data_IF_626192608058
#
_entry.id   IF_626192608058
#
_cell.length_a   1.000
_cell.length_b   1.000
_cell.length_c   1.000
_cell.angle_alpha   90.00
_cell.angle_beta   90.00
_cell.angle_gamma   90.00
#
_symmetry.space_group_name_H-M   'P 1'
#
loop_
_entity.id
_entity.type
_entity.pdbx_description
1 polymer ?
#
# COMPACT_ATOMS: atom_id res chain seq x y z
N UNK A 1 24.58 8.55 62.75
CA UNK A 1 23.07 7.84 62.04
C UNK A 1 23.32 8.06 60.87
N UNK A 2 23.75 7.93 59.24
CA UNK A 2 23.74 8.47 58.41
C UNK A 2 22.51 8.03 57.74
N UNK A 3 21.49 9.02 57.15
CA UNK A 3 20.84 9.04 56.45
C UNK A 3 20.82 8.50 54.86
N UNK A 4 19.84 7.46 54.58
CA UNK A 4 19.66 6.85 53.65
C UNK A 4 19.32 7.36 52.10
N UNK A 5 20.28 8.02 51.52
CA UNK A 5 19.75 8.05 50.15
C UNK A 5 19.07 7.32 49.60
N UNK A 6 17.76 7.63 49.18
CA UNK A 6 16.67 6.87 48.58
C UNK A 6 17.22 6.98 47.28
N UNK A 7 17.43 5.88 46.60
CA UNK A 7 17.51 6.18 44.77
C UNK A 7 16.55 6.65 44.13
N UNK A 8 16.30 7.73 43.55
CA UNK A 8 15.20 8.37 42.69
C UNK A 8 15.38 7.81 41.17
N UNK A 9 16.48 6.84 40.97
CA UNK A 9 16.49 6.37 39.52
C UNK A 9 15.57 5.21 39.33
N UNK A 10 14.54 5.57 40.38
CA UNK A 10 13.53 3.87 40.03
C UNK A 10 12.25 4.46 39.00
N UNK A 11 12.25 6.23 39.26
CA UNK A 11 10.92 6.77 38.67
C UNK A 11 11.00 7.34 37.30
N UNK A 12 11.60 7.35 36.79
CA UNK A 12 11.67 7.92 35.39
C UNK A 12 11.12 6.92 34.18
N UNK A 13 10.70 5.39 34.70
CA UNK A 13 11.13 4.45 33.78
C UNK A 13 9.70 4.05 33.49
N UNK A 14 8.69 5.10 34.94
CA UNK A 14 7.16 4.31 34.98
C UNK A 14 6.52 5.16 33.74
N UNK A 15 7.31 5.83 32.66
CA UNK A 15 6.15 6.61 31.53
C UNK A 15 6.77 6.21 30.37
N UNK A 16 7.77 5.43 30.25
CA UNK A 16 8.20 4.55 28.74
C UNK A 16 7.46 4.17 27.39
N UNK A 17 7.02 4.44 26.66
CA UNK A 17 6.61 3.88 25.58
C UNK A 17 6.58 2.34 25.29
N UNK A 18 6.16 1.49 25.72
CA UNK A 18 6.21 0.15 25.76
C UNK A 18 6.00 -0.78 24.52
N UNK A 19 4.46 -0.70 24.40
CA UNK A 19 4.19 -1.29 22.75
C UNK A 19 3.56 -0.34 22.16
N UNK A 20 3.26 -0.81 20.67
CA UNK A 20 2.56 0.00 19.57
C UNK A 20 2.02 -0.87 19.01
N UNK A 21 0.61 -0.99 18.66
CA UNK A 21 -0.28 -1.64 17.68
C UNK A 21 -0.77 -0.78 16.84
N UNK A 22 -0.88 -1.37 15.34
CA UNK A 22 -0.64 -0.41 13.95
C UNK A 22 -1.34 -1.23 12.90
N UNK A 23 -2.30 -0.64 12.67
CA UNK A 23 -3.43 -1.14 11.36
C UNK A 23 -3.14 -0.25 10.49
N UNK A 24 -2.22 -0.89 9.28
CA UNK A 24 -2.40 0.22 8.20
C UNK A 24 -3.17 -0.55 6.84
N UNK A 25 -4.02 0.53 5.84
CA UNK A 25 -4.21 -0.39 5.22
C UNK A 25 -3.52 -0.51 3.54
N UNK A 26 -4.13 -1.41 2.80
CA UNK A 26 -3.81 -1.66 1.60
C UNK A 26 -3.57 -0.86 0.88
N UNK A 27 -2.79 -0.76 -0.56
CA UNK A 27 -3.32 0.34 -1.53
C UNK A 27 -3.28 -0.28 -2.52
N UNK A 28 -4.09 0.08 -3.55
CA UNK A 28 -4.06 0.41 -5.00
C UNK A 28 -3.66 1.08 -5.76
N UNK A 29 -2.99 0.61 -6.36
CA UNK A 29 -1.90 1.78 -7.31
C UNK A 29 -2.43 2.30 -8.59
N UNK A 30 -3.36 3.12 -9.29
CA UNK A 30 -4.27 3.47 -10.30
C UNK A 30 -3.22 3.48 -11.60
N UNK A 31 -1.97 3.77 -11.87
CA UNK A 31 -1.05 4.01 -12.48
C UNK A 31 0.13 5.37 -12.21
N UNK A 32 0.78 5.41 -12.85
CA UNK A 32 1.90 6.40 -13.34
C UNK A 32 1.21 7.40 -14.04
N UNK A 33 1.86 9.03 -13.93
CA UNK A 33 1.23 10.19 -14.96
C UNK A 33 2.67 10.24 -15.87
N UNK A 34 4.14 10.11 -15.14
CA UNK A 34 5.07 10.37 -16.33
C UNK A 34 6.29 9.17 -15.83
N UNK A 35 5.97 8.56 -16.33
CA UNK A 35 7.55 6.92 -15.53
C UNK A 35 8.89 7.59 -16.47
N UNK A 36 8.42 8.51 -17.61
CA UNK A 36 9.49 9.02 -18.50
C UNK A 36 10.69 10.30 -18.17
N UNK A 37 9.70 10.92 -17.13
CA UNK A 37 9.88 12.65 -16.63
C UNK A 37 9.98 13.71 -18.10
N UNK A 38 9.06 13.33 -19.01
CA UNK A 38 8.88 14.41 -19.67
C UNK A 38 8.33 15.56 -19.63
N UNK A 39 7.40 15.92 -18.68
CA UNK A 39 7.20 16.76 -17.80
C UNK A 39 8.18 17.73 -16.53
N UNK A 40 9.67 16.95 -16.46
CA UNK A 40 10.19 17.24 -15.79
C UNK A 40 10.60 17.14 -14.55
N UNK A 41 9.47 16.34 -13.82
CA UNK A 41 9.54 15.32 -13.26
C UNK A 41 9.06 13.81 -13.40
N UNK A 42 9.69 12.88 -12.63
CA UNK A 42 9.47 11.58 -13.24
C UNK A 42 8.73 10.52 -12.45
N UNK A 43 7.75 9.70 -12.38
CA UNK A 43 6.71 9.10 -11.96
C UNK A 43 5.74 10.13 -11.77
N UNK A 44 5.38 10.32 -10.76
CA UNK A 44 3.64 10.86 -10.21
C UNK A 44 3.16 9.47 -10.17
N UNK A 45 1.80 9.52 -9.06
CA UNK A 45 1.15 8.20 -9.37
C UNK A 45 -0.40 8.74 -8.89
N UNK A 46 -1.65 7.53 -9.13
CA UNK A 46 -2.57 8.00 -8.28
C UNK A 46 -3.14 6.57 -7.58
N UNK A 47 -3.37 6.69 -6.12
CA UNK A 47 -3.77 5.23 -5.49
C UNK A 47 -4.82 5.28 -4.57
N UNK A 48 -4.96 4.47 -4.24
CA UNK A 48 -6.50 4.50 -3.04
C UNK A 48 -6.07 3.45 -2.00
N UNK A 49 -6.02 4.01 -0.70
CA UNK A 49 -6.09 3.38 -0.01
C UNK A 49 -7.46 2.24 0.22
N UNK A 50 -7.51 1.17 0.92
CA UNK A 50 -8.57 -0.08 0.54
C UNK A 50 -9.09 -0.43 2.24
N UNK A 51 -10.22 -0.37 2.49
CA UNK A 51 -10.41 -1.07 3.55
C UNK A 51 -10.35 -2.63 3.59
N UNK A 52 -10.66 -3.21 4.82
CA UNK A 52 -10.67 -4.77 5.02
C UNK A 52 -9.68 -5.78 4.08
N UNK A 53 -8.70 -4.78 4.13
CA UNK A 53 -7.14 -5.37 3.22
C UNK A 53 -6.51 -4.68 3.98
N UNK A 54 -5.25 -4.97 4.45
CA UNK A 54 -4.27 -4.54 5.84
C UNK A 54 -3.12 -5.00 6.05
N UNK A 55 -1.91 -4.52 6.59
CA UNK A 55 -1.55 -5.02 7.57
C UNK A 55 -1.32 -4.57 8.85
N UNK A 56 -1.20 -5.48 10.12
CA UNK A 56 -1.70 -5.57 11.57
C UNK A 56 -0.58 -5.73 12.10
N UNK A 57 0.07 -4.91 12.59
CA UNK A 57 1.45 -5.42 13.58
C UNK A 57 1.21 -4.83 15.09
N UNK A 58 1.76 -5.77 15.63
CA UNK A 58 2.11 -5.25 17.44
C UNK A 58 3.52 -5.74 17.66
N UNK A 59 4.38 -4.14 17.95
CA UNK A 59 5.64 -4.10 18.30
C UNK A 59 5.74 -3.59 19.94
N UNK A 60 6.31 -4.08 20.29
CA UNK A 60 7.06 -4.32 22.23
C UNK A 60 8.29 -4.51 22.82
N UNK A 61 8.71 -3.90 23.48
CA UNK A 61 9.47 -4.05 24.49
C UNK A 61 9.64 -5.31 24.81
N UNK A 62 10.92 -6.26 24.87
CA UNK A 62 10.94 -6.92 25.97
C UNK A 62 12.17 -7.44 26.58
N UNK A 63 12.02 -7.83 27.62
CA UNK A 63 13.10 -7.95 29.17
C UNK A 63 14.04 -9.21 28.78
N UNK A 64 13.49 -9.97 27.50
CA UNK A 64 14.29 -11.10 27.42
C UNK A 64 15.56 -10.48 25.89
N UNK A 65 16.86 -11.23 26.48
CA UNK A 65 17.84 -11.04 25.67
C UNK A 65 17.71 -11.13 24.12
N UNK A 66 16.46 -11.48 24.02
CA UNK A 66 16.39 -12.44 22.27
C UNK A 66 15.21 -11.59 22.11
N UNK A 67 15.32 -11.11 20.54
CA UNK A 67 14.24 -10.81 19.64
C UNK A 67 13.17 -12.06 19.58
N UNK A 68 11.58 -11.63 19.67
CA UNK A 68 10.78 -12.79 18.91
C UNK A 68 9.87 -11.93 17.76
N UNK A 69 9.73 -13.04 16.89
CA UNK A 69 8.63 -12.77 16.18
C UNK A 69 7.92 -13.81 16.08
N UNK A 70 6.15 -12.93 16.13
CA UNK A 70 5.02 -14.03 16.07
C UNK A 70 4.89 -14.19 14.64
N UNK A 71 3.57 -14.56 14.11
CA UNK A 71 2.92 -14.44 12.78
C UNK A 71 1.64 -15.22 13.35
N UNK A 72 0.29 -14.74 12.71
CA UNK A 72 -0.73 -15.04 13.25
C UNK A 72 -1.46 -15.43 11.09
N UNK A 73 -0.66 -16.48 11.09
CA UNK A 73 -1.27 -17.83 9.76
C UNK A 73 0.26 -17.20 8.53
N UNK A 74 -0.23 -18.19 7.47
CA UNK A 74 0.29 -18.18 6.25
C UNK A 74 1.22 -16.76 5.94
N UNK A 75 0.15 -16.45 6.14
CA UNK A 75 0.87 -14.42 5.13
C UNK A 75 1.32 -13.85 6.27
N UNK A 76 1.39 -13.79 7.32
CA UNK A 76 2.26 -13.37 8.15
C UNK A 76 3.60 -13.98 8.24
N UNK A 77 3.58 -15.63 8.12
CA UNK A 77 4.67 -16.07 8.34
C UNK A 77 5.93 -15.46 7.48
N UNK A 78 5.37 -15.79 6.12
CA UNK A 78 5.94 -15.23 5.09
C UNK A 78 6.66 -13.84 5.16
N UNK A 79 5.86 -12.98 5.55
CA UNK A 79 6.51 -11.47 5.52
C UNK A 79 8.05 -11.35 6.76
N UNK A 80 8.01 -12.34 7.71
CA UNK A 80 8.91 -12.38 8.56
C UNK A 80 10.66 -12.46 8.40
N UNK A 81 10.92 -12.87 7.18
CA UNK A 81 12.17 -12.35 6.69
C UNK A 81 12.07 -11.12 6.10
N UNK A 82 12.11 -10.50 5.51
CA UNK A 82 11.35 -9.15 5.28
C UNK A 82 10.76 -7.93 6.60
N UNK A 83 10.83 -8.28 7.12
CA UNK A 83 10.16 -8.09 8.69
C UNK A 83 11.48 -7.73 9.34
N UNK A 84 12.51 -8.81 9.79
CA UNK A 84 14.04 -8.60 10.26
C UNK A 84 14.62 -7.84 9.14
N UNK A 85 14.79 -8.05 8.04
CA UNK A 85 15.64 -7.34 6.98
C UNK A 85 15.43 -5.47 7.41
N UNK A 86 14.12 -5.49 7.29
CA UNK A 86 13.73 -4.25 7.60
C UNK A 86 14.20 -3.59 8.77
N UNK A 87 13.96 -4.58 10.04
CA UNK A 87 14.46 -4.08 11.45
C UNK A 87 15.76 -4.04 11.75
N UNK A 88 16.81 -4.35 11.00
CA UNK A 88 18.07 -4.22 11.01
C UNK A 88 18.25 -3.21 10.81
N UNK A 89 17.46 -2.22 9.45
CA UNK A 89 18.03 -1.01 8.71
C UNK A 89 17.44 0.00 9.76
N UNK A 90 16.29 -0.03 10.48
CA UNK A 90 15.97 0.45 11.03
C UNK A 90 16.64 1.14 12.28
N UNK A 91 17.04 0.11 13.19
CA UNK A 91 18.05 0.25 14.08
C UNK A 91 19.04 0.60 13.92
N UNK A 92 19.93 0.54 13.00
CA UNK A 92 20.95 1.36 12.67
C UNK A 92 20.86 2.94 12.40
N UNK A 93 19.59 2.76 11.86
CA UNK A 93 18.88 3.75 11.58
C UNK A 93 18.46 5.23 12.69
N UNK A 94 17.91 4.57 13.79
CA UNK A 94 17.46 5.32 15.08
C UNK A 94 18.45 5.36 16.09
N UNK A 95 19.66 4.41 16.17
CA UNK A 95 20.65 3.91 16.90
C UNK A 95 19.86 3.43 18.16
N UNK A 96 19.07 2.38 17.98
CA UNK A 96 18.07 1.71 19.09
C UNK A 96 17.83 -0.03 18.81
N UNK A 97 19.00 -0.53 19.78
CA UNK A 97 19.23 -1.77 20.02
C UNK A 97 18.23 -2.47 21.20
N UNK A 98 17.36 -1.96 21.78
CA UNK A 98 16.35 -2.96 22.40
C UNK A 98 15.61 -3.78 22.24
N UNK A 99 16.03 -5.02 22.79
CA UNK A 99 15.32 -6.16 22.32
C UNK A 99 13.90 -5.91 22.03
N UNK A 100 12.84 -6.86 20.68
CA UNK A 100 11.53 -6.20 20.46
C UNK A 100 10.83 -7.51 20.20
N UNK A 101 9.67 -7.55 20.86
CA UNK A 101 8.54 -9.14 20.24
C UNK A 101 7.92 -8.01 19.07
N UNK A 102 8.13 -8.44 18.15
CA UNK A 102 6.42 -8.47 16.95
C UNK A 102 5.80 -9.43 16.41
N UNK A 103 5.02 -9.05 16.50
CA UNK A 103 3.46 -9.66 16.39
C UNK A 103 3.47 -9.28 15.23
N UNK A 104 2.80 -10.48 13.95
CA UNK A 104 2.61 -9.82 12.78
C UNK A 104 0.74 -10.68 12.56
N UNK A 105 -0.45 -9.86 13.22
CA UNK A 105 -1.21 -10.43 12.92
C UNK A 105 -2.42 -10.53 11.82
N UNK A 106 -2.34 -9.91 10.88
CA UNK A 106 -2.46 -9.83 9.63
C UNK A 106 -1.63 -8.94 8.67
N UNK A 107 -1.60 -9.33 7.48
CA UNK A 107 -0.71 -9.01 6.62
C UNK A 107 -1.55 -8.89 5.06
N UNK A 108 -0.81 -8.06 4.44
CA UNK A 108 -1.39 -7.55 2.95
C UNK A 108 -0.59 -8.61 2.02
N UNK A 109 -1.33 -9.67 0.86
CA UNK A 109 -0.82 -10.57 0.63
C UNK A 109 0.49 -9.82 -0.29
N UNK A 110 1.60 -10.96 -0.24
CA UNK A 110 3.09 -10.39 -0.32
C UNK A 110 2.68 -10.53 -2.09
N UNK A 111 3.72 -9.45 -3.06
CA UNK A 111 3.94 -10.08 -4.35
C UNK A 111 2.59 -9.49 -5.09
N UNK A 112 1.50 -9.01 -4.28
CA UNK A 112 0.18 -9.11 -5.16
C UNK A 112 -0.02 -7.30 -5.99
N UNK A 113 1.25 -6.44 -5.88
CA UNK A 113 0.92 -4.81 -6.43
C UNK A 113 -0.13 -4.54 -5.38
N UNK A 114 0.17 -4.74 -3.85
CA UNK A 114 -1.42 -4.07 -2.89
C UNK A 114 -0.27 -3.67 -2.01
N UNK A 115 0.91 -3.35 -2.00
CA UNK A 115 1.94 -2.16 -1.28
C UNK A 115 2.02 -3.14 0.21
N UNK A 116 2.51 -4.47 0.00
CA UNK A 116 2.74 -5.25 1.23
C UNK A 116 3.80 -4.61 1.97
N UNK A 117 5.02 -5.14 1.01
CA UNK A 117 6.58 -4.34 1.79
C UNK A 117 6.36 -3.02 2.11
N UNK A 118 5.56 -1.93 1.46
CA UNK A 118 5.89 -0.73 2.10
C UNK A 118 4.89 -0.47 3.06
N UNK A 119 3.66 -0.95 3.05
CA UNK A 119 2.77 -0.76 4.88
C UNK A 119 3.20 -1.46 5.82
N UNK A 120 4.29 -2.79 5.39
CA UNK A 120 5.03 -2.69 6.81
C UNK A 120 6.08 -2.39 7.00
N UNK A 121 7.17 -1.93 6.19
CA UNK A 121 8.28 -1.50 6.50
C UNK A 121 7.86 -0.09 7.28
N UNK A 122 6.96 1.00 6.74
CA UNK A 122 6.11 1.97 7.52
C UNK A 122 5.52 1.62 9.03
N UNK A 123 5.06 0.54 9.03
CA UNK A 123 4.55 0.37 10.75
C UNK A 123 5.85 0.26 11.23
N UNK A 124 6.50 -1.20 10.83
CA UNK A 124 7.54 -0.94 11.65
C UNK A 124 8.82 0.03 11.78
N UNK A 125 8.70 0.81 10.96
CA UNK A 125 9.46 2.00 11.37
C UNK A 125 8.95 3.17 11.70
N UNK A 126 7.64 3.30 12.07
CA UNK A 126 6.72 4.04 13.01
C UNK A 126 7.17 3.55 14.27
N UNK A 127 6.90 2.06 14.57
CA UNK A 127 7.09 1.87 15.84
C UNK A 127 8.67 2.08 16.33
N UNK A 128 9.67 1.09 15.75
CA UNK A 128 11.05 1.23 16.08
C UNK A 128 11.21 3.33 16.64
N UNK A 129 11.12 3.91 15.60
CA UNK A 129 11.01 5.31 15.86
C UNK A 129 10.76 5.97 17.34
N UNK A 130 9.39 5.31 17.49
CA UNK A 130 8.59 5.95 18.82
C UNK A 130 9.36 5.43 20.28
N UNK A 131 9.70 3.78 19.70
CA UNK A 131 10.21 3.25 20.84
C UNK A 131 11.39 3.43 21.28
N UNK A 132 11.88 4.23 20.19
CA UNK A 132 13.48 4.92 20.29
C UNK A 132 13.51 5.82 20.56
N UNK A 133 12.35 6.71 20.95
CA UNK A 133 12.23 8.28 21.55
C UNK A 133 12.40 9.09 20.29
N UNK A 134 12.62 8.47 19.11
CA UNK A 134 12.50 9.88 17.68
C UNK A 134 11.37 9.79 17.16
N UNK A 135 11.51 10.86 16.22
CA UNK A 135 10.35 11.60 15.36
C UNK A 135 10.20 10.06 14.03
N UNK A 136 9.03 10.16 14.07
CA UNK A 136 8.48 9.01 13.54
C UNK A 136 7.54 9.35 11.55
N UNK A 137 8.24 10.86 11.33
CA UNK A 137 7.84 11.00 9.88
C UNK A 137 7.91 10.05 8.97
N UNK A 138 6.81 9.69 8.41
CA UNK A 138 6.37 8.49 7.53
C UNK A 138 7.76 8.55 6.36
N UNK A 139 7.89 9.96 5.61
CA UNK A 139 9.02 10.52 4.37
C UNK A 139 9.84 9.87 5.04
N UNK A 140 10.70 10.00 6.52
CA UNK A 140 12.21 9.18 7.02
C UNK A 140 12.36 8.12 7.05
N UNK A 141 11.33 7.33 7.37
CA UNK A 141 10.84 6.32 7.46
C UNK A 141 11.30 5.44 6.46
N UNK A 142 10.49 5.99 5.28
CA UNK A 142 10.53 5.73 3.72
C UNK A 142 11.78 5.85 3.26
N UNK A 143 12.45 6.64 3.47
CA UNK A 143 13.87 7.16 3.17
C UNK A 143 14.41 5.60 3.61
N UNK A 144 14.61 5.81 5.16
CA UNK A 144 15.59 4.69 5.40
C UNK A 144 15.24 3.01 5.32
N UNK A 145 14.27 3.03 4.80
CA UNK A 145 13.83 1.34 4.51
C UNK A 145 13.69 1.63 2.74
N UNK A 146 14.45 2.38 2.02
CA UNK A 146 14.16 2.44 0.78
C UNK A 146 12.77 2.29 0.50
N UNK A 147 11.99 2.98 0.37
CA UNK A 147 10.55 2.73 0.19
C UNK A 147 10.16 4.57 -0.43
N UNK A 148 9.24 4.63 -1.39
CA UNK A 148 8.74 5.97 -2.02
C UNK A 148 9.29 6.26 -3.12
N UNK A 149 10.51 5.64 -3.61
CA UNK A 149 11.83 6.10 -4.88
C UNK A 149 10.96 5.82 -5.77
N UNK A 150 9.81 5.30 -6.06
CA UNK A 150 8.92 5.83 -7.38
C UNK A 150 7.69 6.11 -6.96
N UNK A 151 7.06 5.76 -6.07
CA UNK A 151 5.59 6.53 -5.92
C UNK A 151 5.48 6.58 -4.47
N UNK A 152 4.76 8.09 -3.75
CA UNK A 152 4.30 8.66 -2.68
C UNK A 152 3.14 7.69 -2.31
N UNK A 153 2.41 6.64 -3.43
CA UNK A 153 1.05 6.58 -2.80
C UNK A 153 0.90 5.29 -1.50
N UNK A 154 2.02 4.57 -1.71
CA UNK A 154 2.64 4.05 0.11
C UNK A 154 2.19 4.89 1.31
N UNK A 155 2.59 5.96 1.23
CA UNK A 155 3.25 6.88 2.14
C UNK A 155 1.68 7.68 2.34
N UNK A 156 1.02 8.58 1.23
CA UNK A 156 -0.21 9.05 1.42
C UNK A 156 -1.07 7.98 1.76
N UNK A 157 -1.54 7.20 1.06
CA UNK A 157 -2.00 5.91 1.71
C UNK A 157 -1.76 5.44 3.44
N UNK A 158 -0.35 5.25 3.99
CA UNK A 158 -0.28 5.74 5.24
C UNK A 158 -1.15 6.34 6.23
N UNK A 159 -0.21 7.64 5.99
CA UNK A 159 -0.78 8.72 6.50
C UNK A 159 -2.04 9.22 7.16
N UNK A 160 -2.90 9.32 5.52
CA UNK A 160 -4.57 10.06 5.06
C UNK A 160 -5.07 9.33 4.82
N UNK A 161 -5.06 7.79 3.92
CA UNK A 161 -5.87 7.07 3.09
C UNK A 161 -6.71 7.87 2.59
N UNK A 162 -7.91 7.60 1.92
CA UNK A 162 -8.41 8.14 0.99
C UNK A 162 -7.72 8.02 -0.88
N UNK A 163 -8.44 8.49 -1.92
CA UNK A 163 -7.98 8.73 -2.97
C UNK A 163 -6.43 9.56 -2.89
N UNK A 164 -5.58 9.05 -3.29
CA UNK A 164 -4.02 10.19 -3.47
C UNK A 164 -3.30 10.48 -5.23
N UNK A 165 -2.95 11.05 -4.99
CA UNK A 165 -2.36 12.13 -6.11
C UNK A 165 -0.92 12.21 -5.82
N UNK A 166 0.43 11.54 -6.02
CA UNK A 166 1.48 11.93 -5.73
C UNK A 166 1.70 12.89 -7.06
N UNK A 167 3.01 13.76 -6.85
CA UNK A 167 3.23 14.81 -7.73
C UNK A 167 4.57 14.20 -8.24
N UNK A 168 5.36 12.97 -8.29
CA UNK A 168 6.75 12.53 -8.72
C UNK A 168 8.21 12.69 -8.12
N UNK A 169 8.91 12.54 -8.64
CA UNK A 169 10.39 13.01 -8.23
C UNK A 169 11.15 14.27 -9.19
N UNK A 170 11.46 15.29 -9.03
CA UNK A 170 12.52 16.35 -9.54
C UNK A 170 13.78 15.14 -9.05
N UNK A 171 14.90 15.47 -9.36
CA UNK A 171 16.19 14.94 -8.99
C UNK A 171 16.58 14.98 -7.67
N UNK A 172 16.61 16.50 -7.13
CA UNK A 172 16.80 16.57 -5.34
C UNK A 172 15.63 15.47 -4.56
N UNK A 173 14.64 15.08 -5.16
CA UNK A 173 13.45 14.37 -4.28
C UNK A 173 13.33 13.09 -3.90
N UNK A 174 13.95 13.16 -2.35
CA UNK A 174 13.63 11.66 -2.00
C UNK A 174 12.60 10.62 -1.83
N UNK A 175 11.55 11.59 -1.63
CA UNK A 175 9.67 10.71 -1.35
C UNK A 175 9.26 11.46 -2.82
N UNK A 176 8.55 11.09 -3.57
CA UNK A 176 7.36 12.35 -4.40
C UNK A 176 6.53 12.86 -2.66
N UNK A 177 6.03 14.21 -3.01
CA UNK A 177 5.22 14.64 -2.33
C UNK A 177 3.88 14.06 -2.85
N UNK A 178 2.59 14.45 -1.80
CA UNK A 178 1.12 13.86 -1.97
C UNK A 178 0.58 15.53 -2.33
N UNK A 179 0.25 15.47 -3.52
CA UNK A 179 -0.48 16.80 -4.42
C UNK A 179 -1.76 16.43 -4.33
N UNK A 180 -2.26 15.97 -3.92
CA UNK A 180 -3.78 15.90 -3.67
C UNK A 180 -4.16 14.33 -2.89
N UNK A 181 -5.24 14.66 -2.29
CA UNK A 181 -5.68 13.77 -1.41
C UNK A 181 -7.31 14.09 -1.31
N UNK A 182 -8.39 13.25 -1.89
CA UNK A 182 -9.66 13.14 -1.74
C UNK A 182 -10.42 12.44 -1.15
N UNK A 183 -11.46 12.26 -0.53
CA UNK A 183 -12.06 10.83 0.01
C UNK A 183 -12.86 10.24 -1.04
N UNK A 184 -12.67 9.31 -0.82
CA UNK A 184 -13.38 8.14 -2.04
C UNK A 184 -14.64 7.94 -1.13
N UNK A 185 -15.85 8.45 -2.40
CA UNK A 185 -17.25 8.18 -1.96
C UNK A 185 -17.42 6.73 -1.37
N UNK A 186 -18.33 6.55 -0.53
CA UNK A 186 -18.94 5.59 0.74
C UNK A 186 -19.65 4.47 0.00
N UNK A 187 -20.12 5.37 -0.87
CA UNK A 187 -20.99 3.90 -1.84
C UNK A 187 -20.22 3.26 -2.73
N UNK A 188 -19.20 3.58 -3.68
CA UNK A 188 -18.54 2.96 -4.08
C UNK A 188 -17.70 1.50 -3.74
N UNK A 189 -17.46 0.31 -4.56
CA UNK A 189 -16.84 -0.36 -4.24
C UNK A 189 -16.01 -0.91 -5.24
N UNK A 190 -14.75 -1.72 -4.49
CA UNK A 190 -13.26 -1.96 -5.41
C UNK A 190 -13.67 -3.67 -5.32
N UNK A 191 -14.01 -4.54 -6.47
CA UNK A 191 -13.50 -5.93 -6.87
C UNK A 191 -12.41 -6.16 -7.06
N UNK A 192 -11.40 -6.88 -6.28
CA UNK A 192 -10.03 -7.37 -6.57
C UNK A 192 -10.53 -8.61 -7.29
N UNK A 193 -9.84 -8.99 -8.35
CA UNK A 193 -9.10 -10.14 -8.83
C UNK A 193 -7.95 -10.93 -8.70
N UNK A 194 -7.60 -11.80 -8.05
CA UNK A 194 -6.44 -12.22 -7.24
C UNK A 194 -6.09 -13.75 -8.48
N UNK A 195 -4.75 -13.67 -8.94
CA UNK A 195 -4.46 -14.70 -9.57
C UNK A 195 -3.45 -15.26 -8.30
N UNK A 196 -3.69 -16.77 -7.92
CA UNK A 196 -3.00 -17.00 -6.73
C UNK A 196 -1.54 -17.64 -6.98
N UNK A 197 -1.77 -17.90 -8.76
CA UNK A 197 -0.51 -19.06 -9.57
C UNK A 197 0.62 -17.51 -10.12
N UNK A 198 0.22 -16.31 -9.82
CA UNK A 198 0.87 -15.58 -10.68
C UNK A 198 1.71 -14.55 -9.16
N UNK A 199 3.05 -14.62 -9.50
CA UNK A 199 3.37 -13.21 -8.31
C UNK A 199 4.15 -12.08 -9.46
N UNK A 200 3.76 -10.66 -8.74
CA UNK A 200 4.06 -9.53 -9.51
C UNK A 200 5.27 -9.58 -9.72
N UNK A 201 6.38 -8.81 -10.42
CA UNK A 201 7.60 -7.97 -10.37
C UNK A 201 7.82 -7.74 -9.10
N UNK A 202 9.04 -7.42 -8.48
CA UNK A 202 9.13 -6.91 -7.24
C UNK A 202 11.11 -7.08 -7.42
N UNK A 203 11.17 -5.56 -6.74
CA UNK A 203 12.75 -5.49 -6.45
C UNK A 203 13.58 -5.40 -7.21
N UNK A 204 14.75 -5.95 -7.49
CA UNK A 204 15.57 -5.88 -8.83
C UNK A 204 14.87 -5.92 -10.34
N UNK A 205 13.42 -7.12 -10.28
CA UNK A 205 13.54 -7.64 -11.54
C UNK A 205 12.65 -6.52 -11.88
N UNK A 206 11.73 -5.37 -11.15
CA UNK A 206 11.03 -4.61 -11.52
C UNK A 206 11.93 -3.24 -11.67
N UNK A 207 13.43 -3.26 -11.02
CA UNK A 207 13.93 -2.34 -11.41
C UNK A 207 14.68 -2.66 -12.57
N UNK A 208 14.94 -3.71 -13.39
CA UNK A 208 15.49 -3.75 -14.39
C UNK A 208 14.57 -3.84 -15.46
N UNK A 209 12.59 -4.35 -15.40
CA UNK A 209 11.97 -4.38 -16.28
C UNK A 209 11.50 -2.82 -16.64
N UNK A 210 11.91 -1.31 -15.76
CA UNK A 210 11.55 -0.11 -15.88
C UNK A 210 13.18 0.02 -17.06
N UNK A 211 13.96 -0.08 -16.79
CA UNK A 211 15.38 0.29 -17.40
C UNK A 211 15.15 -0.37 -19.12
N UNK A 212 14.30 -1.02 -19.03
CA UNK A 212 14.35 -2.14 -20.45
C UNK A 212 13.46 -1.24 -21.16
N UNK A 213 12.36 -1.42 -20.66
CA UNK A 213 11.10 -0.13 -21.42
C UNK A 213 11.76 0.92 -22.30
N UNK A 214 11.18 1.43 -23.47
CA UNK A 214 10.81 2.47 -24.25
C UNK A 214 10.49 3.48 -23.26
N UNK A 215 11.24 4.78 -23.93
CA UNK A 215 10.47 6.00 -23.20
C UNK A 215 9.46 6.18 -23.25
N UNK A 216 8.67 6.74 -22.19
CA UNK A 216 7.00 6.88 -22.06
C UNK A 216 6.76 8.08 -22.91
N UNK A 217 5.54 8.04 -23.75
CA UNK A 217 5.04 8.94 -24.95
C UNK A 217 4.65 10.41 -24.53
N UNK A 218 5.12 11.00 -23.98
CA UNK A 218 4.90 12.54 -24.01
C UNK A 218 3.19 13.24 -24.16
N UNK A 219 2.81 12.40 -24.80
CA UNK A 219 1.86 12.62 -25.10
C UNK A 219 0.55 12.01 -24.15
N UNK A 220 1.24 11.00 -23.92
CA UNK A 220 0.48 10.06 -22.84
C UNK A 220 -0.05 10.38 -21.62
N UNK A 221 1.38 11.13 -21.12
CA UNK A 221 1.82 11.85 -19.97
C UNK A 221 0.68 13.21 -20.11
N UNK A 222 1.12 13.77 -20.98
CA UNK A 222 0.00 14.76 -20.86
C UNK A 222 -1.84 14.48 -20.96
N UNK A 223 -1.90 13.20 -21.68
CA UNK A 223 -3.38 13.16 -21.27
C UNK A 223 -3.56 12.23 -20.07
N UNK A 224 -3.15 12.00 -19.55
CA UNK A 224 -2.67 11.43 -18.02
C UNK A 224 -2.89 12.51 -17.09
N UNK A 225 -2.11 13.61 -17.21
CA UNK A 225 -2.28 14.60 -16.30
C UNK A 225 -3.50 15.19 -16.21
N UNK A 226 -3.83 15.15 -17.96
CA UNK A 226 -5.44 16.17 -18.23
C UNK A 226 -6.48 14.91 -17.42
N UNK A 227 -6.35 13.68 -17.73
CA UNK A 227 -7.22 12.96 -17.39
C UNK A 227 -7.84 12.89 -15.56
N UNK A 228 -6.29 13.07 -14.84
CA UNK A 228 -6.54 13.27 -13.63
C UNK A 228 -6.92 14.61 -12.93
N UNK A 229 -6.24 15.58 -13.79
CA UNK A 229 -6.84 16.62 -12.68
C UNK A 229 -8.07 17.37 -13.55
N UNK A 230 -8.89 17.11 -14.73
CA UNK A 230 -10.28 17.11 -15.49
C UNK A 230 -11.30 16.49 -15.36
N UNK A 231 -10.89 14.86 -14.80
CA UNK A 231 -11.68 14.35 -14.88
C UNK A 231 -12.13 13.42 -13.73
N UNK A 232 -10.93 12.30 -13.28
CA UNK A 232 -10.54 12.32 -11.99
C UNK A 232 -11.22 12.89 -10.41
N UNK A 233 -10.32 13.59 -10.53
CA UNK A 233 -10.58 14.59 -9.15
C UNK A 233 -12.21 15.58 -9.05
N UNK A 234 -12.07 15.90 -10.11
CA UNK A 234 -13.85 16.48 -10.31
C UNK A 234 -14.43 15.28 -9.60
N UNK A 235 -14.52 14.18 -10.75
CA UNK A 235 -16.13 13.32 -10.83
C UNK A 235 -15.60 12.73 -9.15
N UNK A 236 -14.32 12.19 -8.09
CA UNK A 236 -14.38 12.04 -7.10
C UNK A 236 -15.46 13.12 -5.80
N UNK A 237 -15.16 14.34 -6.42
CA UNK A 237 -15.31 15.77 -5.90
C UNK A 237 -17.01 15.61 -5.69
N UNK A 238 -17.30 15.29 -7.12
CA UNK A 238 -19.32 15.18 -7.56
C UNK A 238 -19.50 14.17 -6.78
N UNK A 239 -18.54 12.90 -7.02
CA UNK A 239 -19.44 11.46 -6.92
C UNK A 239 -20.01 11.07 -7.97
N UNK A 240 -19.37 11.67 -9.47
CA UNK A 240 -19.67 11.34 -10.32
C UNK A 240 -18.56 9.48 -10.79
N UNK A 241 -19.25 8.65 -10.41
CA UNK A 241 -18.96 7.58 -11.08
C UNK A 241 -18.98 7.46 -12.93
N UNK A 242 -19.79 7.72 -13.99
CA UNK A 242 -19.98 7.33 -15.00
C UNK A 242 -18.75 8.32 -15.50
N UNK A 243 -17.80 9.59 -15.25
CA UNK A 243 -16.61 10.34 -15.49
C UNK A 243 -15.48 9.83 -14.80
N UNK A 244 -15.93 8.99 -13.72
CA UNK A 244 -14.56 8.60 -12.89
C UNK A 244 -14.23 6.99 -13.52
N UNK A 245 -15.16 6.26 -13.75
CA UNK A 245 -14.65 5.00 -13.91
C UNK A 245 -13.84 5.16 -15.42
N UNK A 246 -14.62 5.54 -16.59
CA UNK A 246 -13.81 5.40 -17.65
C UNK A 246 -12.17 6.30 -17.99
N UNK A 247 -12.43 7.40 -17.42
CA UNK A 247 -11.33 7.83 -16.99
C UNK A 247 -10.24 7.20 -16.30
N UNK A 248 -10.07 6.77 -15.17
CA UNK A 248 -9.46 5.48 -14.56
C UNK A 248 -8.93 4.63 -15.88
N UNK A 249 -9.62 4.13 -16.24
CA UNK A 249 -9.90 2.87 -17.50
C UNK A 249 -8.90 3.20 -18.65
N UNK A 250 -9.08 4.57 -18.83
CA UNK A 250 -7.78 5.01 -20.07
C UNK A 250 -6.12 5.05 -19.45
N UNK A 251 -6.84 5.84 -18.15
CA UNK A 251 -5.24 5.89 -17.57
C UNK A 251 -4.06 4.06 -17.13
N UNK A 252 -5.67 3.31 -17.01
CA UNK A 252 -4.47 2.25 -16.39
C UNK A 252 -4.78 1.28 -18.39
N UNK A 253 -5.20 2.16 -19.16
CA UNK A 253 -4.80 1.15 -20.73
C UNK A 253 -3.51 1.83 -21.34
N UNK A 254 -3.27 2.92 -20.79
CA UNK A 254 -1.72 3.97 -21.39
C UNK A 254 -0.56 3.34 -20.81
N UNK A 255 -1.12 2.76 -19.17
CA UNK A 255 0.02 2.82 -18.40
C UNK A 255 0.58 1.10 -19.11
N UNK A 256 -0.76 0.34 -19.20
CA UNK A 256 -0.38 -1.09 -18.79
C UNK A 256 0.29 -1.46 -20.21
N UNK A 257 -0.20 -0.78 -21.50
CA UNK A 257 0.36 -0.68 -22.83
C UNK A 257 1.71 -0.58 -23.22
N UNK A 258 1.87 0.58 -22.01
CA UNK A 258 3.65 0.75 -21.85
C UNK A 258 4.53 0.15 -21.52
N UNK A 259 3.82 -0.90 -20.08
CA UNK A 259 4.21 -1.75 -19.68
C UNK A 259 4.08 -3.29 -20.17
N UNK A 260 3.45 -3.38 -21.31
CA UNK A 260 2.93 -4.87 -22.01
C UNK A 260 4.59 -5.63 -22.60
N UNK A 261 5.92 -4.75 -22.71
CA UNK A 261 6.22 -5.56 -22.96
C UNK A 261 7.55 -6.08 -22.23
N UNK A 262 7.24 -5.56 -20.90
CA UNK A 262 7.93 -6.25 -20.06
C UNK A 262 7.28 -7.64 -19.26
N UNK A 263 5.70 -7.23 -19.20
CA UNK A 263 5.32 -8.02 -17.96
C UNK A 263 4.18 -9.35 -19.29
N UNK A 264 4.57 -8.88 -20.71
CA UNK A 264 3.68 -10.02 -21.23
C UNK A 264 2.15 -9.69 -21.89
N UNK A 265 2.11 -8.73 -21.78
CA UNK A 265 0.68 -7.69 -21.73
C UNK A 265 0.28 -6.89 -21.26
N UNK A 266 -0.86 -6.39 -21.21
CA UNK A 266 -1.13 -5.13 -20.70
C UNK A 266 -1.72 -5.59 -19.30
N UNK A 267 -1.80 -6.89 -19.07
CA UNK A 267 -2.09 -7.10 -17.84
C UNK A 267 -1.04 -8.19 -17.43
N UNK A 268 -0.43 -8.34 -15.96
CA UNK A 268 0.62 -9.45 -16.41
C UNK A 268 0.21 -10.45 -15.96
N UNK A 269 -0.95 -10.54 -15.85
CA UNK A 269 -1.35 -12.44 -15.84
C UNK A 269 -2.58 -12.62 -16.69
N UNK A 270 -2.21 -13.45 -17.63
CA UNK A 270 -3.50 -13.78 -18.90
C UNK A 270 -4.80 -13.99 -17.91
N UNK A 271 -4.77 -14.45 -16.81
CA UNK A 271 -6.00 -15.04 -15.99
C UNK A 271 -7.08 -13.96 -15.49
N UNK A 272 -6.24 -12.51 -14.82
CA UNK A 272 -6.60 -11.52 -14.58
C UNK A 272 -7.15 -11.10 -15.81
N UNK A 273 -6.45 -11.04 -16.80
CA UNK A 273 -6.78 -10.15 -18.12
C UNK A 273 -7.99 -10.54 -18.89
N UNK A 274 -8.06 -12.12 -18.70
CA UNK A 274 -9.47 -12.60 -18.99
C UNK A 274 -10.76 -12.21 -18.50
N UNK A 275 -10.66 -12.10 -16.98
CA UNK A 275 -11.49 -11.99 -16.04
C UNK A 275 -11.86 -9.97 -16.37
N UNK A 276 -10.67 -9.14 -16.15
CA UNK A 276 -11.08 -7.85 -16.64
C UNK A 276 -11.99 -7.92 -18.17
N UNK A 277 -11.48 -8.55 -18.57
CA UNK A 277 -12.17 -8.51 -20.41
C UNK A 277 -13.57 -9.20 -20.26
N UNK A 278 -13.66 -10.12 -19.14
CA UNK A 278 -15.25 -11.00 -19.27
C UNK A 278 -16.36 -9.72 -18.41
N UNK A 279 -15.44 -8.64 -17.20
CA UNK A 279 -16.44 -7.72 -16.71
C UNK A 279 -16.55 -6.67 -17.37
N UNK A 280 -15.69 -6.02 -18.27
CA UNK A 280 -15.80 -5.04 -19.02
C UNK A 280 -17.00 -4.80 -20.11
N UNK A 281 -16.85 -6.50 -20.85
CA UNK A 281 -18.26 -7.12 -21.85
C UNK A 281 -19.62 -7.06 -21.06
N UNK A 282 -19.07 -6.71 -19.33
CA UNK A 282 -20.61 -6.37 -18.47
C UNK A 282 -20.84 -5.30 -18.37
N UNK A 283 -19.76 -4.54 -18.82
CA UNK A 283 -20.30 -2.89 -18.60
C UNK A 283 -19.66 -2.11 -17.41
N UNK A 284 -18.87 -2.81 -17.04
CA UNK A 284 -17.74 -2.46 -16.20
C UNK A 284 -16.76 -1.19 -16.76
N UNK A 285 -17.28 0.25 -16.57
CA UNK A 285 -16.46 0.60 -17.00
C UNK A 285 -15.11 1.30 -16.20
N UNK A 286 -14.88 0.36 -15.05
CA UNK A 286 -13.67 1.21 -14.25
C UNK A 286 -12.97 -0.01 -14.13
N UNK A 287 -11.78 -0.23 -14.64
CA UNK A 287 -11.54 -1.90 -14.39
C UNK A 287 -9.22 -1.54 -14.77
N UNK A 288 -8.68 -2.22 -14.55
CA UNK A 288 -7.23 -2.42 -14.59
C UNK A 288 -6.73 -2.97 -13.63
N UNK A 289 -5.54 -2.70 -13.49
CA UNK A 289 -3.88 -3.58 -13.00
C UNK A 289 -3.67 -2.79 -11.57
N UNK A 290 -3.62 -3.22 -10.50
CA UNK A 290 -2.85 -2.50 -9.17
C UNK A 290 -1.27 -2.31 -9.49
N UNK A 291 -0.17 -1.82 -9.90
CA UNK A 291 1.18 -1.51 -9.82
C UNK A 291 1.28 -2.59 -11.11
N UNK A 292 2.30 -3.65 -10.88
CA UNK A 292 3.10 -4.14 -11.81
C UNK A 292 2.10 -5.83 -11.66
N UNK A 293 1.04 -5.76 -11.04
CA UNK A 293 0.29 -6.59 -10.67
C UNK A 293 0.36 -8.10 -9.61
N UNK A 294 0.16 -9.03 -10.01
CA UNK A 294 -1.26 -9.56 -10.73
C UNK A 294 -2.32 -9.01 -10.58
N UNK A 295 -2.32 -8.41 -9.19
CA UNK A 295 -4.03 -8.12 -8.87
C UNK A 295 -4.87 -7.00 -10.11
N UNK A 296 -5.93 -7.77 -10.41
CA UNK A 296 -6.55 -6.90 -11.01
C UNK A 296 -8.20 -6.27 -10.15
N UNK A 297 -8.25 -4.85 -10.78
CA UNK A 297 -9.84 -4.44 -10.09
C UNK A 297 -10.69 -4.19 -11.28
N UNK A 298 -11.91 -3.92 -10.67
CA UNK A 298 -12.93 -3.72 -11.11
C UNK A 298 -13.37 -2.53 -9.95
N UNK A 299 -14.00 -1.24 -10.45
CA UNK A 299 -14.65 -0.36 -9.19
C UNK A 299 -16.06 0.00 -9.89
N UNK A 300 -16.81 0.47 -8.69
CA UNK A 300 -18.53 0.04 -9.56
C UNK A 300 -19.30 1.02 -7.87
N UNK A 301 -20.09 1.69 -8.86
CA UNK A 301 -20.96 2.80 -7.98
C UNK A 301 -21.42 2.40 -6.53
N UNK A 302 -21.65 1.10 -6.70
CA UNK A 302 -22.47 0.99 -5.52
C UNK A 302 -21.87 -0.65 -4.87
N UNK A 303 -22.60 -0.94 -3.79
CA UNK A 303 -22.24 -2.28 -3.17
C UNK A 303 -23.16 -3.32 -4.12
N UNK A 304 -24.05 -3.19 -4.26
CA UNK A 304 -25.09 -3.93 -5.27
C UNK A 304 -24.88 -4.31 -5.91
N UNK A 305 -24.13 -3.39 -7.29
CA UNK A 305 -23.48 -3.60 -8.35
C UNK A 305 -22.45 -4.57 -8.60
N UNK A 306 -21.39 -4.66 -7.30
CA UNK A 306 -20.43 -5.09 -7.12
C UNK A 306 -20.59 -6.28 -6.36
N UNK A 307 -21.95 -6.75 -5.52
CA UNK A 307 -22.29 -8.21 -5.91
C UNK A 307 -23.07 -9.04 -6.49
N UNK A 308 -23.60 -8.06 -7.43
CA UNK A 308 -24.25 -8.77 -8.84
C UNK A 308 -22.96 -9.43 -9.94
N UNK A 309 -22.09 -8.08 -10.00
CA UNK A 309 -20.99 -8.37 -10.64
C UNK A 309 -19.81 -9.60 -9.88
N UNK A 310 -19.57 -9.82 -8.75
CA UNK A 310 -19.06 -10.80 -8.23
C UNK A 310 -19.92 -12.28 -8.53
N UNK A 311 -21.01 -12.49 -7.88
CA UNK A 311 -21.90 -13.62 -8.10
C UNK A 311 -21.69 -14.07 -9.33
N UNK A 312 -22.03 -13.16 -10.38
CA UNK A 312 -22.34 -13.76 -12.16
C UNK A 312 -20.50 -14.64 -12.05
N UNK A 313 -19.82 -13.45 -11.46
CA UNK A 313 -18.06 -14.24 -12.34
C UNK A 313 -18.02 -15.34 -11.52
N UNK A 314 -18.31 -15.78 -10.26
CA UNK A 314 -18.40 -16.80 -9.50
C UNK A 314 -19.05 -17.98 -9.97
N UNK A 315 -19.90 -17.65 -10.66
CA UNK A 315 -20.84 -18.80 -11.47
C UNK A 315 -20.70 -19.06 -13.10
N UNK A 316 -19.84 -18.25 -13.18
CA UNK A 316 -19.21 -17.96 -14.44
C UNK A 316 -17.51 -19.14 -14.48
N UNK A 317 -17.18 -18.81 -13.17
CA UNK A 317 -15.77 -19.25 -13.38
C UNK A 317 -15.69 -20.82 -13.10
N UNK A 318 -14.94 -22.17 -14.07
CA UNK A 318 -14.69 -22.88 -14.22
C UNK A 318 -14.07 -23.68 -12.26
N UNK A 319 -13.90 -24.75 -12.18
CA UNK A 319 -13.78 -25.37 -10.99
C UNK A 319 -12.32 -25.44 -10.66
N UNK A 320 -11.86 -25.33 -11.23
CA UNK A 320 -10.18 -25.25 -11.21
C UNK A 320 -9.74 -23.96 -11.57
N UNK A 321 -10.35 -23.23 -12.03
CA UNK A 321 -9.91 -21.38 -12.23
C UNK A 321 -9.29 -21.20 -10.77
N UNK A 322 -7.68 -20.53 -10.51
CA UNK A 322 -7.33 -20.02 -9.38
C UNK A 322 -7.48 -18.99 -8.58
N UNK A 323 -8.34 -18.04 -9.76
CA UNK A 323 -8.58 -16.35 -9.56
C UNK A 323 -9.28 -16.57 -8.60
N UNK A 324 -9.55 -15.81 -7.61
CA UNK A 324 -10.67 -15.46 -6.74
C UNK A 324 -10.94 -14.16 -6.43
N UNK A 325 -12.33 -13.63 -6.47
CA UNK A 325 -12.38 -12.27 -6.25
C UNK A 325 -12.64 -12.14 -4.44
N UNK A 326 -12.82 -10.90 -4.37
CA UNK A 326 -13.00 -9.74 -2.76
C UNK A 326 -13.54 -8.51 -3.40
N UNK A 327 -14.67 -8.46 -2.57
CA UNK A 327 -15.09 -6.95 -2.52
C UNK A 327 -14.16 -6.26 -1.41
N UNK A 328 -14.60 -4.93 -1.63
CA UNK A 328 -13.66 -4.18 -0.35
C UNK A 328 -14.17 -2.57 -0.92
N UNK A 329 -14.04 -1.96 0.59
CA UNK A 329 -14.53 -0.22 0.07
C UNK A 329 -13.16 0.22 -0.03
N UNK A 330 -13.36 1.51 -0.19
CA UNK A 330 -12.37 2.54 -0.12
C UNK A 330 -12.05 3.45 1.50
N UNK A 331 -10.59 2.92 1.89
CA UNK A 331 -10.70 3.59 3.26
C UNK A 331 -10.39 5.23 2.86
N UNK A 332 -11.09 6.18 3.82
CA UNK A 332 -10.79 7.16 3.89
C UNK A 332 -9.84 7.91 5.25
N UNK A 333 -9.69 7.08 6.00
CA UNK A 333 -8.62 7.12 7.08
C UNK A 333 -6.96 6.59 6.83
N UNK A 334 -5.93 7.01 7.41
CA UNK A 334 -4.60 6.16 7.32
C UNK A 334 -4.43 5.52 8.30
N UNK A 335 -3.61 4.50 8.81
CA UNK A 335 -2.95 4.13 10.06
C UNK A 335 -3.77 4.02 11.17
N UNK A 336 -4.32 3.51 11.71
CA UNK A 336 -5.17 3.30 12.98
C UNK A 336 -3.68 3.05 14.06
N UNK A 337 -3.29 3.79 14.76
CA UNK A 337 -1.70 3.42 15.99
C UNK A 337 -2.57 3.87 17.10
N UNK A 338 -2.11 2.50 17.68
CA UNK A 338 -2.26 2.80 19.21
C UNK A 338 -1.18 2.27 20.12
N UNK A 339 -0.74 3.44 20.81
CA UNK A 339 0.65 3.74 21.92
C UNK A 339 0.47 3.09 23.38
N UNK A 340 0.86 2.10 23.71
CA UNK A 340 0.59 2.17 25.16
C UNK A 340 1.94 2.09 25.69
N UNK A 341 2.23 2.15 27.19
CA UNK A 341 3.13 2.84 28.09
C UNK A 341 3.14 1.60 29.40
N UNK A 342 4.21 1.67 29.99
CA UNK A 342 4.22 0.31 31.24
C UNK A 342 3.32 -0.01 31.74
N UNK A 343 2.32 -0.86 32.00
CA UNK A 343 1.55 -0.90 32.93
C UNK A 343 0.15 -1.00 32.83
N UNK A 344 -0.57 -0.58 31.65
CA UNK A 344 -1.64 -0.72 30.98
C UNK A 344 -1.68 -2.21 29.73
N UNK A 345 -2.89 -2.61 30.14
CA UNK A 345 -3.59 -3.80 29.55
C UNK A 345 -3.80 -3.46 28.04
N UNK A 346 -3.42 -4.03 26.52
CA UNK A 346 -3.39 -3.69 25.53
C UNK A 346 -5.19 -4.71 25.09
N UNK A 347 -6.06 -3.69 25.76
CA UNK A 347 -7.42 -4.72 25.50
C UNK A 347 -7.36 -4.42 23.71
N UNK A 348 -7.78 -6.37 23.25
CA UNK A 348 -8.03 -6.16 21.98
C UNK A 348 -9.44 -5.66 21.87
N UNK A 349 -10.22 -4.42 21.40
CA UNK A 349 -11.87 -4.58 21.13
C UNK A 349 -12.07 -4.81 19.89
#
# INVERSE_FOLDING_TARGET
MPRRRRNTVSRIWSSALNAIDIECPARLHLGFIDPGASSGRRFGSLGLALDGLGTHLRVQRVRTAREAYFAAGERAGAERERALACLARLRRAFDFDAPLAIELLDAIPPHAGLGSGTQLSLALGYAVARLAGRDAAQRRIAQHTERGARSGIGIGVFEQGGFVVDGGRAEQTAVPPIVARHPFPAAWRVLLVFDAMHAGLSGEAEASAFRALPPFPARDTERIAALTLMHVLPALAEVDFERFGPAVTEIQARVGDHFAPAQGGRYASPRVARWLDWFAARGAACHGQSSWGPTGFVMTASAEEARILIEAAKAARAADDPVRFRIVAGRNAGARIVESRDGAPMHAS
#
